data_IF_929103055288
#
_entry.id   IF_929103055288
#
_cell.length_a   1.000
_cell.length_b   1.000
_cell.length_c   1.000
_cell.angle_alpha   90.00
_cell.angle_beta   90.00
_cell.angle_gamma   90.00
#
_symmetry.space_group_name_H-M   'P 1'
#
loop_
_entity.id
_entity.type
_entity.pdbx_description
1 polymer ?
#
# COMPACT_ATOMS: atom_id res chain seq x y z
N UNK A 1 -0.89 10.36 17.26
CA UNK A 1 -0.61 8.80 17.15
C UNK A 1 -1.70 7.92 17.23
N UNK A 2 -2.93 7.91 17.71
CA UNK A 2 -4.22 7.08 17.34
C UNK A 2 -4.25 7.02 15.87
N UNK A 3 -4.84 8.39 14.85
CA UNK A 3 -5.08 8.00 13.43
C UNK A 3 -4.08 7.27 12.83
N UNK A 4 -2.60 7.27 13.10
CA UNK A 4 -1.43 6.48 12.23
C UNK A 4 -1.60 5.43 12.17
N UNK A 5 -2.02 4.77 13.85
CA UNK A 5 -2.25 3.33 13.60
C UNK A 5 -3.30 2.75 12.95
N UNK A 6 -4.60 3.78 12.97
CA UNK A 6 -5.29 3.14 12.52
C UNK A 6 -5.50 3.09 11.03
N UNK A 7 -5.10 4.31 10.51
CA UNK A 7 -4.73 4.45 8.94
C UNK A 7 -3.57 2.93 8.51
N UNK A 8 -2.82 2.83 9.30
CA UNK A 8 -1.54 1.37 8.97
C UNK A 8 -2.51 0.38 8.90
N UNK A 9 -3.50 0.14 10.18
CA UNK A 9 -4.19 -0.81 10.19
C UNK A 9 -5.13 -0.49 8.97
N UNK A 10 -5.83 0.07 8.74
CA UNK A 10 -6.74 0.25 7.11
C UNK A 10 -5.77 -0.36 5.66
N UNK A 11 -4.38 0.47 5.78
CA UNK A 11 -3.19 0.12 4.90
C UNK A 11 -3.26 -1.64 4.36
N UNK A 12 -3.18 -1.93 5.99
CA UNK A 12 -3.05 -3.97 6.12
C UNK A 12 -3.82 -4.46 5.57
N UNK A 13 -5.35 -4.19 6.06
CA UNK A 13 -6.33 -4.75 5.59
C UNK A 13 -6.73 -4.26 3.94
N UNK A 14 -6.33 -3.68 3.45
CA UNK A 14 -6.92 -3.08 2.00
C UNK A 14 -5.99 -3.52 1.07
N UNK A 15 -4.51 -3.90 1.42
CA UNK A 15 -3.97 -4.56 0.38
C UNK A 15 -4.32 -6.28 0.63
N UNK A 16 -4.62 -6.68 1.60
CA UNK A 16 -4.66 -7.96 1.86
C UNK A 16 -6.53 -8.31 0.59
N UNK A 17 -7.83 -7.17 0.74
CA UNK A 17 -8.85 -7.34 0.10
C UNK A 17 -8.39 -6.82 -1.35
N UNK A 18 -7.36 -5.90 -1.54
CA UNK A 18 -6.76 -6.32 -2.73
C UNK A 18 -6.16 -7.07 -3.35
N UNK A 19 -5.37 -8.31 -2.66
CA UNK A 19 -4.46 -9.23 -3.65
C UNK A 19 -6.33 -10.51 -3.53
N UNK A 20 -7.13 -10.20 -3.39
CA UNK A 20 -7.88 -11.34 -3.15
C UNK A 20 -8.90 -10.46 -4.77
N UNK A 21 -9.08 -9.01 -4.10
CA UNK A 21 -9.88 -8.57 -5.80
C UNK A 21 -8.87 -8.89 -7.06
N UNK A 22 -7.58 -8.51 -6.68
CA UNK A 22 -6.73 -8.96 -8.32
C UNK A 22 -6.90 -10.61 -8.39
N UNK A 23 -6.53 -11.35 -7.69
CA UNK A 23 -7.03 -12.59 -8.14
C UNK A 23 -8.13 -13.33 -8.60
N UNK A 24 -9.61 -12.65 -8.48
CA UNK A 24 -10.90 -12.56 -9.13
C UNK A 24 -10.76 -12.31 -10.26
N UNK A 25 -10.51 -10.81 -10.14
CA UNK A 25 -10.28 -10.17 -11.55
C UNK A 25 -9.58 -11.41 -12.64
N UNK A 26 -8.44 -11.41 -12.45
CA UNK A 26 -7.62 -12.87 -12.95
C UNK A 26 -8.66 -14.00 -13.39
N UNK A 27 -9.04 -14.33 -12.53
CA UNK A 27 -9.87 -15.63 -12.81
C UNK A 27 -11.08 -14.91 -14.09
N UNK A 28 -12.06 -13.54 -13.99
CA UNK A 28 -12.75 -13.65 -15.01
C UNK A 28 -13.85 -13.19 -14.16
N UNK A 29 -13.92 -12.84 -13.11
CA UNK A 29 -14.77 -11.59 -12.15
C UNK A 29 -14.15 -10.41 -12.57
N UNK A 30 -14.50 -9.52 -13.96
CA UNK A 30 -14.61 -8.43 -13.93
C UNK A 30 -14.91 -7.10 -13.74
N UNK A 31 -16.25 -7.73 -13.16
CA UNK A 31 -17.36 -7.03 -12.60
C UNK A 31 -16.35 -6.16 -10.98
N UNK A 32 -15.49 -6.98 -10.90
CA UNK A 32 -14.60 -6.45 -9.61
C UNK A 32 -13.54 -5.25 -9.46
N UNK A 33 -13.44 -4.79 -10.74
CA UNK A 33 -12.36 -4.47 -11.58
C UNK A 33 -12.43 -2.72 -11.41
N UNK A 34 -13.63 -2.33 -11.48
CA UNK A 34 -13.57 -1.15 -10.65
C UNK A 34 -13.86 -0.66 -8.82
N UNK A 35 -13.94 -1.29 -8.45
CA UNK A 35 -13.80 -1.83 -7.07
C UNK A 35 -12.05 -1.76 -6.62
N UNK A 36 -11.25 -2.60 -6.95
CA UNK A 36 -10.29 -3.05 -7.29
C UNK A 36 -9.16 -1.53 -7.43
N UNK A 37 -9.64 -1.32 -8.51
CA UNK A 37 -8.96 0.56 -9.12
C UNK A 37 -9.31 1.69 -8.11
N UNK A 38 -10.40 1.43 -7.14
CA UNK A 38 -11.16 2.40 -6.13
C UNK A 38 -10.25 2.36 -5.13
N UNK A 39 -9.82 1.40 -4.17
CA UNK A 39 -9.43 0.90 -3.16
C UNK A 39 -8.02 0.86 -3.78
N UNK A 40 -7.32 0.90 -5.00
CA UNK A 40 -5.48 1.30 -4.98
C UNK A 40 -5.46 3.04 -4.89
N UNK A 41 -6.58 3.75 -5.49
CA UNK A 41 -6.27 5.07 -5.51
C UNK A 41 -6.40 5.36 -4.08
N UNK A 42 -7.22 4.94 -3.30
CA UNK A 42 -7.55 4.84 -2.03
C UNK A 42 -6.43 4.86 -0.54
N UNK A 43 -5.62 3.31 -1.15
CA UNK A 43 -4.50 3.10 -0.79
C UNK A 43 -3.26 3.61 -0.68
N UNK A 44 -3.07 4.06 -1.99
CA UNK A 44 -2.74 5.64 -2.42
C UNK A 44 -2.34 6.78 -1.43
N UNK A 45 -3.58 7.10 -1.76
CA UNK A 45 -4.25 8.16 -0.38
C UNK A 45 -3.03 7.89 0.76
N UNK A 46 -3.66 7.04 1.43
CA UNK A 46 -3.61 6.90 3.21
C UNK A 46 -2.02 6.30 2.76
N UNK A 47 -1.11 5.76 1.90
CA UNK A 47 -0.03 5.58 1.86
C UNK A 47 0.96 7.23 1.85
N UNK A 48 0.29 8.32 0.98
CA UNK A 48 0.91 9.38 0.71
C UNK A 48 0.89 10.16 2.16
N UNK A 49 -0.23 9.82 3.07
CA UNK A 49 -0.38 10.64 4.32
C UNK A 49 0.53 9.95 5.14
N UNK A 50 0.88 8.90 5.25
CA UNK A 50 2.28 8.36 6.43
C UNK A 50 3.21 8.80 5.71
N UNK A 51 3.64 8.94 4.74
CA UNK A 51 4.58 8.85 4.43
C UNK A 51 5.23 10.28 4.46
N UNK A 52 3.89 11.46 4.46
CA UNK A 52 3.90 12.78 4.77
C UNK A 52 4.23 13.19 5.86
N UNK A 53 3.52 12.43 6.82
CA UNK A 53 3.47 12.46 8.54
C UNK A 53 5.05 12.00 8.52
N UNK A 54 5.58 11.22 8.48
CA UNK A 54 6.60 10.27 8.48
C UNK A 54 7.77 11.48 8.77
N UNK A 55 7.80 12.33 7.36
CA UNK A 55 9.02 13.47 7.21
C UNK A 55 8.35 14.73 7.90
N UNK A 56 7.36 15.07 8.28
CA UNK A 56 6.69 16.08 8.98
C UNK A 56 6.89 15.96 10.34
N UNK A 57 6.47 15.00 11.18
CA UNK A 57 6.88 14.68 12.06
C UNK A 57 7.55 13.87 12.77
N UNK A 58 8.25 12.87 12.37
CA UNK A 58 9.37 11.85 12.65
C UNK A 58 10.37 12.24 12.43
N UNK A 59 11.63 11.91 13.50
CA UNK A 59 12.97 12.13 13.50
C UNK A 59 13.41 11.34 13.04
N UNK A 60 12.70 9.66 13.14
CA UNK A 60 13.34 8.39 12.72
C UNK A 60 13.83 8.44 11.09
N UNK A 61 15.19 8.23 10.74
CA UNK A 61 15.12 7.72 8.96
C UNK A 61 14.43 6.51 8.94
N UNK A 62 14.74 5.43 9.34
CA UNK A 62 14.28 4.25 9.42
C UNK A 62 13.21 4.68 8.75
N UNK A 63 11.93 5.47 9.75
CA UNK A 63 10.46 5.28 9.20
C UNK A 63 10.38 6.06 7.83
N UNK A 64 10.90 7.02 7.73
CA UNK A 64 11.10 7.82 6.52
C UNK A 64 11.30 7.22 5.32
N UNK A 65 12.56 5.83 4.84
CA UNK A 65 12.91 5.19 4.12
C UNK A 65 11.89 4.14 3.83
N UNK A 66 11.40 3.34 5.20
CA UNK A 66 10.60 2.83 4.60
C UNK A 66 9.03 2.92 4.04
N UNK A 67 8.20 4.05 5.08
CA UNK A 67 7.14 4.82 4.32
C UNK A 67 7.65 5.08 2.91
N UNK A 68 8.80 6.16 2.73
CA UNK A 68 9.03 6.39 1.16
C UNK A 68 9.48 5.22 -0.09
N UNK A 69 9.80 4.19 0.63
CA UNK A 69 9.59 2.65 0.23
C UNK A 69 8.11 2.17 -0.40
N UNK A 70 7.32 2.26 0.42
CA UNK A 70 5.90 1.81 0.58
C UNK A 70 4.89 2.92 -0.12
N UNK A 71 5.28 3.72 -0.36
CA UNK A 71 5.11 5.02 -1.33
C UNK A 71 4.94 4.63 -2.59
N UNK A 72 6.70 4.54 -3.16
CA UNK A 72 6.97 4.39 -4.52
C UNK A 72 6.29 3.04 -4.75
N UNK A 73 6.39 2.21 -4.15
CA UNK A 73 5.81 0.49 -4.85
C UNK A 73 4.65 0.68 -4.31
N UNK A 74 3.45 1.41 -3.67
CA UNK A 74 2.22 1.79 -4.17
C UNK A 74 1.75 2.72 -5.55
N UNK A 75 2.21 3.54 -5.44
CA UNK A 75 2.61 4.38 -7.06
C UNK A 75 2.77 3.16 -8.04
N UNK A 76 4.06 2.33 -7.89
CA UNK A 76 3.92 1.57 -8.99
C UNK A 76 2.91 0.88 -9.44
N UNK A 77 2.51 0.38 -8.72
CA UNK A 77 1.37 -0.58 -8.41
C UNK A 77 -0.25 0.29 -8.72
N UNK A 78 -0.36 1.57 -8.73
CA UNK A 78 -1.51 1.84 -9.14
C UNK A 78 -1.26 2.22 -10.41
N UNK A 79 -0.36 2.62 -10.82
CA UNK A 79 -0.10 2.77 -12.16
C UNK A 79 -0.36 1.90 -12.97
N UNK A 80 0.64 0.54 -12.81
CA UNK A 80 0.57 -0.49 -13.68
C UNK A 80 -0.85 -1.00 -13.44
N UNK A 81 -1.81 -1.32 -12.90
CA UNK A 81 -3.06 -1.14 -11.96
C UNK A 81 -4.27 -0.30 -13.10
N UNK A 82 -3.48 0.75 -13.34
CA UNK A 82 -4.30 1.67 -14.82
C UNK A 82 -3.91 1.12 -16.04
N UNK A 83 -3.03 1.05 -16.10
CA UNK A 83 -2.28 0.51 -17.01
C UNK A 83 -3.29 -0.91 -17.97
N UNK A 84 -3.05 -2.08 -16.84
CA UNK A 84 -4.08 -3.04 -17.02
C UNK A 84 -5.57 -2.75 -17.19
N UNK A 85 -5.79 -1.59 -16.81
CA UNK A 85 -7.27 -1.21 -16.79
C UNK A 85 -7.49 -0.87 -18.74
N UNK A 86 -6.58 -0.19 -18.98
CA UNK A 86 -6.71 0.28 -20.43
C UNK A 86 -6.60 -0.76 -21.30
N UNK A 87 -5.48 -1.28 -21.36
CA UNK A 87 -5.41 -2.42 -21.70
C UNK A 87 -4.12 -3.60 -21.34
N UNK A 88 -4.75 -4.83 -21.76
CA UNK A 88 -4.33 -5.92 -20.70
C UNK A 88 -3.62 -6.47 -21.31
N UNK A 89 -2.01 -6.70 -20.76
CA UNK A 89 -1.05 -7.32 -21.36
C UNK A 89 -0.83 -8.62 -20.29
N UNK A 90 0.08 -9.55 -20.72
CA UNK A 90 0.62 -10.32 -19.55
C UNK A 90 1.54 -10.17 -19.09
N UNK A 91 2.43 -9.99 -19.88
CA UNK A 91 3.87 -9.64 -18.81
C UNK A 91 3.25 -8.24 -17.83
N UNK A 92 2.58 -7.56 -18.23
CA UNK A 92 2.44 -6.14 -17.10
C UNK A 92 1.30 -6.99 -15.76
N UNK A 93 0.28 -7.52 -15.77
CA UNK A 93 0.03 -8.49 -15.42
C UNK A 93 1.08 -8.82 -14.45
N UNK A 94 1.53 -10.10 -14.93
CA UNK A 94 2.65 -10.24 -14.19
C UNK A 94 3.39 -9.72 -13.26
N UNK A 95 3.77 -9.04 -13.58
CA UNK A 95 4.45 -7.47 -12.79
C UNK A 95 3.91 -7.02 -11.57
N UNK A 96 2.35 -6.69 -11.78
CA UNK A 96 1.55 -6.10 -10.99
C UNK A 96 1.33 -7.44 -10.04
N UNK A 97 1.27 -8.78 -9.99
CA UNK A 97 1.13 -9.89 -9.57
C UNK A 97 2.05 -9.47 -8.63
N UNK A 98 3.63 -9.40 -9.28
CA UNK A 98 4.33 -10.02 -8.29
C UNK A 98 5.05 -8.59 -7.08
N UNK A 99 4.77 -7.06 -7.93
CA UNK A 99 5.00 -6.09 -7.09
C UNK A 99 4.29 -6.03 -5.96
N UNK A 100 2.64 -6.43 -6.22
CA UNK A 100 1.88 -6.30 -5.26
C UNK A 100 1.78 -7.28 -3.76
N UNK A 101 2.43 -8.85 -4.28
CA UNK A 101 3.28 -9.62 -3.18
C UNK A 101 3.93 -9.09 -2.70
N UNK A 102 5.19 -8.15 -3.05
CA UNK A 102 6.37 -7.02 -2.39
C UNK A 102 5.72 -6.20 -1.44
N UNK A 103 4.60 -5.19 -2.12
CA UNK A 103 3.48 -4.12 -1.49
C UNK A 103 2.99 -4.75 -0.08
N UNK A 104 2.78 -5.73 -0.28
CA UNK A 104 2.26 -6.44 1.43
C UNK A 104 3.17 -6.67 1.83
N UNK A 105 4.55 -6.84 1.68
CA UNK A 105 5.86 -7.34 2.67
C UNK A 105 5.99 -5.53 3.03
N UNK A 106 6.18 -5.22 2.25
CA UNK A 106 6.69 -3.65 2.52
C UNK A 106 5.84 -2.74 3.43
N UNK A 107 4.52 -2.92 3.41
CA UNK A 107 3.24 -2.74 4.63
C UNK A 107 3.47 -3.32 5.76
N UNK A 108 3.31 -4.21 5.65
CA UNK A 108 4.02 -5.46 7.04
C UNK A 108 5.08 -4.56 7.95
N UNK A 109 6.21 -4.37 7.05
CA UNK A 109 7.72 -3.58 7.34
C UNK A 109 7.37 -2.42 8.54
N UNK A 110 6.98 -1.47 7.29
CA UNK A 110 6.45 0.02 7.22
C UNK A 110 5.70 -0.14 8.75
N UNK A 111 4.10 -0.82 8.91
CA UNK A 111 3.71 -0.80 9.75
C UNK A 111 4.23 -1.45 11.18
N UNK A 112 4.96 -2.33 11.36
CA UNK A 112 5.66 -2.66 12.27
C UNK A 112 6.60 -1.75 12.69
N UNK A 113 7.42 -1.02 12.42
CA UNK A 113 8.17 0.11 12.52
C UNK A 113 7.65 1.59 12.93
N UNK A 114 6.47 2.10 12.24
CA UNK A 114 5.71 2.84 12.45
C UNK A 114 4.65 2.30 14.19
N UNK A 115 4.67 1.41 14.21
CA UNK A 115 3.79 1.05 15.89
C UNK A 115 4.81 1.00 16.57
N UNK A 116 6.31 0.32 16.49
CA UNK A 116 7.31 0.60 17.47
C UNK A 116 7.71 1.70 17.78
N UNK A 117 7.85 2.74 16.61
CA UNK A 117 8.41 4.11 17.17
C UNK A 117 7.11 4.78 18.26
N UNK A 118 5.85 4.72 17.13
CA UNK A 118 5.04 5.51 18.84
C UNK A 118 4.63 4.93 19.85
N UNK A 119 5.22 3.16 19.73
CA UNK A 119 5.33 2.81 21.75
C UNK A 119 6.56 3.78 21.97
N UNK A 120 7.57 4.22 21.85
CA UNK A 120 8.85 4.61 22.18
C UNK A 120 8.85 6.12 22.64
N UNK A 121 8.01 6.76 21.82
CA UNK A 121 7.55 8.13 22.11
C UNK A 121 6.69 8.40 22.92
N UNK A 122 5.95 7.50 23.60
CA UNK A 122 4.88 7.68 24.98
C UNK A 122 5.78 7.26 26.48
N UNK A 123 7.11 6.49 26.49
CA UNK A 123 8.31 6.20 27.26
C UNK A 123 8.95 7.04 28.05
N UNK A 124 9.37 8.23 26.94
CA UNK A 124 9.61 9.47 27.62
C UNK A 124 9.37 10.68 27.80
#
# INVERSE_FOLDING_TARGET
MRLVGVISIAIGVGVIIQLILGINIARGLHSLRDLHAFFGILGLILVSYLFYYSIRYSTSMYLKIASGATLLATFIQVALGLHLYMATSIFISTIHFYTGVLLIILIAVSGAISMRHARSSKRG
#
